data_IF_561684391249
#
_entry.id   IF_561684391249
#
_cell.length_a   1.000
_cell.length_b   1.000
_cell.length_c   1.000
_cell.angle_alpha   90.00
_cell.angle_beta   90.00
_cell.angle_gamma   90.00
#
_symmetry.space_group_name_H-M   'P 1'
#
loop_
_entity.id
_entity.type
_entity.pdbx_description
1 polymer ?
#
# COMPACT_ATOMS: atom_id res chain seq x y z
N UNK A 1 1.41 4.78 2.58
CA UNK A 1 1.81 4.95 1.45
C UNK A 1 0.67 6.18 1.09
N UNK A 2 1.72 7.00 0.33
CA UNK A 2 1.00 8.47 -0.14
C UNK A 2 -0.31 8.21 -1.23
N UNK A 3 -0.72 6.80 -1.31
CA UNK A 3 -2.01 6.75 -2.24
C UNK A 3 -3.00 7.08 -1.69
N UNK A 4 -3.76 7.14 -2.88
CA UNK A 4 -5.42 7.81 -2.65
C UNK A 4 -6.70 6.57 -2.45
N UNK A 5 -6.04 5.27 -2.43
CA UNK A 5 -7.20 3.85 -2.23
C UNK A 5 -8.25 3.91 -3.46
N UNK A 6 -7.86 4.67 -4.85
CA UNK A 6 -8.85 4.63 -5.82
C UNK A 6 -8.39 2.78 -6.42
N UNK A 7 -7.55 2.37 -6.31
CA UNK A 7 -7.05 1.03 -6.91
C UNK A 7 -8.11 -0.54 -6.34
N UNK A 8 -8.09 -1.52 -6.46
CA UNK A 8 -8.53 -2.68 -6.05
C UNK A 8 -6.89 -3.39 -5.34
N UNK A 9 -7.04 -4.05 -4.81
CA UNK A 9 -5.62 -4.28 -3.47
C UNK A 9 -6.08 -5.85 -3.03
N UNK A 10 -5.08 -6.43 -2.65
CA UNK A 10 -4.97 -7.88 -1.81
C UNK A 10 -3.48 -7.99 -1.24
N UNK A 11 -4.00 -8.50 -0.06
CA UNK A 11 -2.78 -9.45 0.89
C UNK A 11 -2.58 -10.85 -0.08
N UNK A 12 -1.47 -10.98 -0.74
CA UNK A 12 -1.08 -12.57 0.13
C UNK A 12 -0.45 -13.00 0.63
N UNK A 13 -1.07 -14.14 1.62
CA UNK A 13 -0.19 -14.06 2.89
C UNK A 13 -0.40 -15.91 3.48
N UNK A 14 0.36 -16.29 3.72
CA UNK A 14 0.84 -17.69 4.50
C UNK A 14 1.33 -17.56 5.78
N UNK A 15 0.19 -17.23 6.94
CA UNK A 15 0.96 -17.90 8.05
C UNK A 15 1.45 -19.34 8.19
N UNK A 16 2.03 -19.58 9.43
CA UNK A 16 3.20 -20.16 9.48
C UNK A 16 2.50 -21.56 9.95
N UNK A 17 1.31 -21.87 10.57
CA UNK A 17 0.78 -22.51 10.93
C UNK A 17 -0.15 -23.59 9.33
N UNK A 18 -0.38 -22.22 8.65
CA UNK A 18 -1.58 -22.79 7.26
C UNK A 18 -0.73 -23.50 6.24
N UNK A 19 -1.45 -24.48 5.67
CA UNK A 19 -0.36 -25.35 4.79
C UNK A 19 -1.15 -24.29 3.32
N UNK A 20 -1.96 -23.74 3.45
CA UNK A 20 -2.31 -22.81 1.58
C UNK A 20 -2.20 -21.60 2.24
N UNK A 21 -1.78 -20.48 0.84
CA UNK A 21 -1.71 -18.95 1.12
C UNK A 21 -3.09 -18.92 0.94
N UNK A 22 -3.39 -17.54 1.12
CA UNK A 22 -4.99 -16.73 1.05
C UNK A 22 -4.66 -15.66 0.40
N UNK A 23 -5.49 -15.18 -0.29
CA UNK A 23 -5.76 -13.79 -0.54
C UNK A 23 -6.94 -12.80 -0.04
N UNK A 24 -6.31 -11.65 0.49
CA UNK A 24 -6.91 -11.06 1.61
C UNK A 24 -7.47 -9.60 0.69
N UNK A 25 -8.20 -9.13 1.16
CA UNK A 25 -8.47 -7.99 -0.01
C UNK A 25 -9.94 -7.85 -0.24
N UNK A 26 -10.29 -6.97 -1.22
CA UNK A 26 -11.66 -6.41 -1.58
C UNK A 26 -12.13 -7.61 -2.67
N UNK A 27 -13.13 -8.39 -2.47
CA UNK A 27 -13.68 -9.27 -3.13
C UNK A 27 -14.07 -8.81 -4.75
N UNK A 28 -13.66 -9.24 -5.64
CA UNK A 28 -14.66 -9.01 -6.53
C UNK A 28 -16.00 -9.95 -7.21
N UNK A 29 -16.97 -9.06 -6.91
CA UNK A 29 -18.15 -9.61 -6.97
C UNK A 29 -18.54 -10.13 -8.41
N UNK A 30 -18.16 -9.22 -9.57
CA UNK A 30 -18.59 -9.19 -10.83
C UNK A 30 -17.72 -10.61 -11.58
N UNK A 31 -16.88 -10.91 -11.17
CA UNK A 31 -15.49 -11.50 -12.23
C UNK A 31 -16.10 -13.44 -11.74
N UNK A 32 -15.94 -13.94 -13.06
CA UNK A 32 -16.52 -15.66 -13.29
C UNK A 32 -15.35 -15.99 -12.60
N UNK A 33 -15.33 -17.32 -12.23
CA UNK A 33 -15.02 -18.53 -11.47
C UNK A 33 -13.47 -18.86 -11.14
N UNK A 34 -12.50 -18.22 -12.11
CA UNK A 34 -11.34 -18.60 -12.64
C UNK A 34 -10.71 -18.38 -12.06
N UNK A 35 -10.93 -17.57 -11.22
CA UNK A 35 -8.99 -16.61 -10.27
C UNK A 35 -9.36 -17.28 -8.79
N UNK A 36 -8.24 -16.81 -8.14
CA UNK A 36 -8.23 -17.15 -6.82
C UNK A 36 -9.02 -16.48 -6.19
N UNK A 37 -9.52 -17.01 -5.07
CA UNK A 37 -10.37 -15.96 -3.97
C UNK A 37 -10.41 -15.21 -3.18
N UNK A 38 -10.68 -14.00 -3.56
CA UNK A 38 -9.95 -12.75 -2.79
C UNK A 38 -11.15 -13.24 -1.69
N UNK A 39 -10.55 -12.93 -0.31
CA UNK A 39 -11.46 -12.63 0.92
C UNK A 39 -11.46 -11.95 1.49
N UNK A 40 -12.74 -10.76 2.26
CA UNK A 40 -13.22 -9.69 2.46
C UNK A 40 -12.41 -9.15 3.74
N UNK A 41 -11.03 -8.46 3.35
CA UNK A 41 -9.93 -8.37 4.40
C UNK A 41 -10.70 -7.16 5.59
N UNK A 42 -11.57 -6.54 5.59
CA UNK A 42 -12.45 -6.12 6.63
C UNK A 42 -12.90 -6.85 7.79
N UNK A 43 -13.06 -8.64 7.47
CA UNK A 43 -13.65 -9.30 8.12
C UNK A 43 -12.44 -10.63 8.93
N UNK A 44 -10.83 -10.01 8.18
CA UNK A 44 -10.23 -11.40 8.85
C UNK A 44 -9.41 -10.27 9.70
N UNK A 45 -9.34 -10.90 10.88
CA UNK A 45 -8.04 -9.73 11.58
C UNK A 45 -6.57 -10.80 11.08
N UNK A 46 -5.69 -9.86 11.45
CA UNK A 46 -4.25 -9.33 10.90
C UNK A 46 -3.53 -10.93 11.61
N UNK A 47 -3.81 -11.06 13.22
CA UNK A 47 -3.46 -11.98 14.12
C UNK A 47 -3.71 -13.03 13.32
N UNK A 48 -4.65 -13.58 12.58
CA UNK A 48 -4.89 -14.89 12.11
C UNK A 48 -3.50 -15.76 11.15
N UNK A 49 -2.83 -14.56 10.81
CA UNK A 49 -2.06 -14.89 9.70
C UNK A 49 -0.60 -14.04 10.20
N UNK A 50 -0.45 -12.94 10.27
CA UNK A 50 0.87 -12.27 10.95
C UNK A 50 0.88 -13.14 12.42
N UNK A 51 1.13 -14.08 12.91
CA UNK A 51 1.17 -15.16 13.75
C UNK A 51 2.63 -16.11 14.30
N UNK A 52 3.56 -15.66 13.68
CA UNK A 52 4.55 -15.49 14.35
C UNK A 52 5.37 -14.40 13.39
N UNK A 53 6.89 -14.62 14.53
CA UNK A 53 8.30 -13.41 13.79
C UNK A 53 8.63 -14.53 12.39
N UNK A 54 8.66 -13.30 11.76
CA UNK A 54 9.08 -13.73 9.93
C UNK A 54 7.89 -14.22 8.61
N UNK A 55 6.99 -14.36 9.69
CA UNK A 55 5.76 -14.53 8.40
C UNK A 55 6.01 -13.19 7.79
N UNK A 56 6.00 -13.23 6.41
CA UNK A 56 5.95 -12.39 5.00
C UNK A 56 4.40 -12.27 4.51
N UNK A 57 3.72 -11.13 4.09
CA UNK A 57 3.03 -10.72 3.37
C UNK A 57 3.28 -10.05 2.06
N UNK A 58 2.69 -10.44 0.78
CA UNK A 58 3.05 -9.46 -0.36
C UNK A 58 1.42 -8.58 -0.03
N UNK A 59 1.44 -7.10 -0.81
CA UNK A 59 0.47 -6.35 -0.96
C UNK A 59 0.25 -6.17 -2.10
N UNK A 60 -0.22 -6.28 -2.86
CA UNK A 60 -0.61 -5.65 -4.62
C UNK A 60 -1.11 -4.99 -4.29
N UNK A 61 -0.97 -3.22 -5.03
CA UNK A 61 -1.88 -2.52 -4.66
C UNK A 61 -2.02 -2.05 -6.52
N UNK A 62 -3.00 -1.31 -6.90
CA UNK A 62 -3.54 -1.47 -8.53
C UNK A 62 -3.14 -2.43 -9.22
N UNK A 63 -4.47 -3.07 -9.68
CA UNK A 63 -3.82 -4.20 -10.90
C UNK A 63 -4.01 -3.69 -12.13
N UNK A 64 -3.25 -2.70 -12.13
CA UNK A 64 -2.71 -1.76 -13.54
C UNK A 64 -1.21 -1.65 -13.35
N UNK A 65 -0.84 -0.55 -12.42
CA UNK A 65 0.40 -0.68 -12.71
C UNK A 65 1.17 -1.66 -11.48
N UNK A 66 0.59 -2.44 -10.86
CA UNK A 66 0.91 -3.44 -10.11
C UNK A 66 2.28 -3.68 -9.21
N UNK A 67 1.98 -2.59 -8.45
CA UNK A 67 2.75 -2.34 -7.05
C UNK A 67 3.01 -3.24 -6.09
N UNK A 68 3.64 -4.14 -5.85
CA UNK A 68 3.79 -5.17 -4.92
C UNK A 68 4.90 -4.61 -3.29
N UNK A 69 4.52 -5.04 -2.79
CA UNK A 69 4.68 -4.69 -1.03
C UNK A 69 5.07 -5.82 -0.39
N UNK A 70 6.20 -5.92 0.27
CA UNK A 70 6.76 -7.31 1.35
C UNK A 70 6.40 -6.41 2.48
N UNK A 71 5.57 -6.81 3.27
CA UNK A 71 4.76 -7.04 4.70
C UNK A 71 5.99 -7.84 5.13
N UNK A 72 6.32 -7.52 6.48
CA UNK A 72 6.90 -8.88 7.45
C UNK A 72 6.96 -8.13 9.36
N UNK A 73 6.19 -9.33 9.76
CA UNK A 73 6.62 -9.03 10.73
C UNK A 73 7.90 -9.38 11.93
N UNK A 74 8.00 -8.41 12.36
CA UNK A 74 9.72 -8.13 12.47
C UNK A 74 9.45 -8.67 14.32
N UNK A 75 8.39 -8.12 15.23
CA UNK A 75 8.41 -7.99 16.43
C UNK A 75 7.23 -8.01 16.94
N UNK A 76 7.12 -8.27 18.50
CA UNK A 76 6.29 -7.81 19.31
C UNK A 76 6.35 -6.96 20.46
N UNK A 77 5.45 -6.00 20.46
CA UNK A 77 5.64 -4.85 21.54
C UNK A 77 3.98 -4.99 22.04
N UNK A 78 5.09 -4.91 23.86
CA UNK A 78 3.38 -4.85 24.76
C UNK A 78 2.81 -3.15 24.06
N UNK A 79 1.58 -3.03 24.30
CA UNK A 79 0.87 -1.66 23.88
C UNK A 79 1.07 -1.21 24.86
N UNK A 80 1.39 0.74 24.41
CA UNK A 80 1.84 1.70 25.32
C UNK A 80 0.11 2.46 25.75
N UNK A 81 0.32 2.77 27.75
CA UNK A 81 -1.04 3.31 27.36
C UNK A 81 -0.69 4.84 26.99
N UNK A 82 -2.22 5.24 26.53
CA UNK A 82 -1.98 6.40 26.02
C UNK A 82 -1.52 6.91 24.50
N UNK A 83 -1.24 5.49 23.76
CA UNK A 83 -0.29 5.93 22.36
C UNK A 83 -2.15 5.39 21.53
N UNK A 84 -2.40 6.17 20.78
CA UNK A 84 -3.29 5.80 19.36
C UNK A 84 -2.31 5.11 18.36
N UNK A 85 -2.33 4.40 17.98
CA UNK A 85 -2.09 3.11 17.12
C UNK A 85 -2.82 3.32 16.17
N UNK A 86 -2.84 3.00 14.45
CA UNK A 86 -1.08 3.00 14.30
C UNK A 86 -0.52 3.99 14.43
N UNK A 87 0.71 3.70 14.44
CA UNK A 87 2.32 5.04 14.14
C UNK A 87 3.47 4.90 13.26
N UNK A 88 3.86 5.44 12.54
CA UNK A 88 5.05 5.54 11.30
C UNK A 88 6.28 5.86 12.64
N UNK A 89 6.88 4.69 12.60
CA UNK A 89 8.21 5.02 13.42
C UNK A 89 9.44 5.38 12.56
N UNK A 90 9.53 5.40 11.14
CA UNK A 90 10.34 5.41 10.55
C UNK A 90 10.05 4.99 8.66
N UNK A 91 10.96 5.23 8.16
CA UNK A 91 11.19 5.14 6.43
C UNK A 91 11.95 5.97 6.17
N UNK A 92 12.34 5.52 4.79
CA UNK A 92 12.99 6.35 3.66
C UNK A 92 12.23 6.15 2.65
N UNK A 93 12.61 7.05 1.16
CA UNK A 93 12.32 7.19 -0.39
C UNK A 93 11.01 7.85 0.04
N UNK A 94 10.63 8.66 -0.91
CA UNK A 94 9.21 8.86 -1.65
C UNK A 94 8.07 7.78 -1.59
N UNK A 95 7.15 7.68 -1.51
CA UNK A 95 6.87 6.88 -2.29
C UNK A 95 6.47 7.12 -3.93
N UNK A 96 5.93 6.07 -4.45
CA UNK A 96 5.66 6.49 -5.96
C UNK A 96 4.59 7.56 -6.24
N UNK A 97 4.39 8.52 -7.28
CA UNK A 97 3.20 8.98 -7.33
C UNK A 97 2.03 8.24 -7.50
N UNK A 98 1.16 8.09 -7.36
CA UNK A 98 -0.69 7.68 -8.00
C UNK A 98 -0.25 7.55 -9.68
N UNK A 99 -0.71 6.51 -10.11
CA UNK A 99 -1.09 6.36 -11.30
C UNK A 99 0.48 6.32 -12.40
N UNK A 100 1.66 6.32 -11.70
CA UNK A 100 3.10 6.61 -12.22
C UNK A 100 3.35 5.76 -13.35
N UNK A 101 2.49 4.51 -13.90
CA UNK A 101 3.13 3.77 -14.71
C UNK A 101 3.65 2.76 -14.12
N UNK A 102 3.56 1.91 -13.18
CA UNK A 102 4.46 0.86 -12.35
C UNK A 102 5.77 1.12 -12.20
N UNK A 103 6.73 0.34 -11.43
CA UNK A 103 8.02 0.98 -11.56
C UNK A 103 8.99 1.01 -12.86
N UNK A 104 8.50 0.89 -14.35
CA UNK A 104 8.93 1.78 -15.24
C UNK A 104 8.61 3.17 -15.48
N UNK A 105 7.55 3.17 -14.99
CA UNK A 105 7.37 5.02 -15.07
C UNK A 105 8.25 5.64 -13.83
N UNK A 106 7.71 4.63 -13.06
CA UNK A 106 8.50 5.92 -11.60
C UNK A 106 9.82 6.03 -11.54
N UNK A 107 10.31 5.17 -12.44
CA UNK A 107 11.69 5.60 -13.05
C UNK A 107 11.94 6.72 -13.89
N UNK A 108 11.36 6.45 -14.56
CA UNK A 108 11.18 7.75 -15.88
C UNK A 108 10.90 9.00 -14.70
N UNK A 109 9.99 9.12 -14.18
CA UNK A 109 9.86 10.17 -13.64
C UNK A 109 11.33 10.52 -12.82
N UNK A 110 12.00 9.75 -12.02
CA UNK A 110 12.90 9.64 -11.34
C UNK A 110 14.14 10.40 -12.85
N UNK A 111 14.24 9.66 -13.83
CA UNK A 111 15.42 10.19 -14.77
C UNK A 111 14.41 11.70 -15.26
N UNK A 112 13.27 11.93 -15.71
CA UNK A 112 13.06 13.11 -16.36
C UNK A 112 13.06 14.32 -15.21
N UNK A 113 12.97 14.01 -13.60
CA UNK A 113 13.68 15.01 -12.73
C UNK A 113 14.97 14.88 -12.68
N UNK A 114 15.54 14.20 -12.96
CA UNK A 114 17.27 14.49 -12.45
C UNK A 114 18.02 15.59 -13.96
N UNK A 115 17.64 15.83 -14.86
CA UNK A 115 18.14 16.45 -15.77
C UNK A 115 16.69 17.85 -15.89
N UNK A 116 17.08 19.04 -15.45
CA UNK A 116 16.35 20.43 -15.83
C UNK A 116 16.59 20.73 -17.41
N UNK A 117 16.93 19.94 -18.33
CA UNK A 117 17.14 19.95 -19.65
C UNK A 117 16.38 19.58 -20.45
N UNK A 118 15.58 18.59 -19.82
CA UNK A 118 14.71 17.44 -20.18
C UNK A 118 13.43 17.96 -20.69
N UNK A 119 13.39 17.88 -22.11
CA UNK A 119 11.60 18.98 -22.38
C UNK A 119 10.59 18.43 -21.79
N UNK A 120 10.25 17.40 -20.98
CA UNK A 120 9.55 17.34 -20.28
C UNK A 120 9.64 17.26 -18.86
N UNK A 121 10.62 18.26 -18.61
CA UNK A 121 11.37 18.10 -16.78
C UNK A 121 9.77 19.07 -16.23
N UNK A 122 9.27 20.15 -16.89
CA UNK A 122 8.48 21.19 -16.08
C UNK A 122 6.94 20.67 -15.72
N UNK A 123 6.85 19.67 -16.93
CA UNK A 123 5.67 19.58 -16.99
C UNK A 123 5.46 17.83 -15.92
N UNK A 124 6.89 17.01 -15.82
CA UNK A 124 6.55 16.35 -15.07
C UNK A 124 6.74 16.70 -13.49
N UNK A 125 7.64 18.35 -13.23
CA UNK A 125 7.22 18.42 -12.26
C UNK A 125 6.29 19.03 -11.21
N UNK A 126 5.54 19.19 -12.45
CA UNK A 126 3.93 20.06 -11.95
C UNK A 126 3.40 18.62 -11.93
N UNK A 127 3.10 17.37 -12.57
CA UNK A 127 2.45 16.71 -12.49
C UNK A 127 2.94 15.80 -10.88
N UNK A 128 3.79 15.62 -10.51
CA UNK A 128 4.44 15.32 -9.32
C UNK A 128 4.21 15.98 -8.23
N UNK A 129 4.00 17.41 -8.45
CA UNK A 129 3.30 18.03 -7.46
C UNK A 129 5.16 18.85 -6.61
N UNK A 130 5.05 20.35 -6.77
CA UNK A 130 6.41 20.78 -6.56
C UNK A 130 6.89 20.49 -5.27
N UNK A 131 6.23 19.89 -4.53
CA UNK A 131 7.47 19.76 -3.28
C UNK A 131 7.25 17.97 -3.10
N UNK A 132 7.42 17.33 -3.91
CA UNK A 132 7.85 15.82 -3.72
C UNK A 132 9.34 15.81 -4.50
N UNK A 133 9.97 14.90 -4.06
CA UNK A 133 11.66 14.53 -4.18
C UNK A 133 11.93 13.05 -3.86
N UNK A 134 12.35 12.48 -4.62
CA UNK A 134 12.42 10.69 -4.56
C UNK A 134 13.14 10.15 -3.39
N UNK A 135 14.12 11.44 -2.62
CA UNK A 135 14.81 10.87 -1.38
C UNK A 135 13.98 11.39 -0.20
N UNK A 136 12.92 12.26 -0.70
CA UNK A 136 12.28 13.14 0.29
C UNK A 136 11.14 12.28 1.67
N UNK A 137 11.37 11.62 2.61
CA UNK A 137 10.34 11.23 3.36
C UNK A 137 10.23 11.81 4.70
N UNK A 138 9.23 11.96 5.11
CA UNK A 138 9.13 12.34 7.23
C UNK A 138 7.69 11.85 7.33
N UNK A 139 8.29 10.63 8.77
CA UNK A 139 7.58 10.12 9.08
C UNK A 139 6.51 10.94 10.21
N UNK A 140 6.30 11.94 10.42
CA UNK A 140 5.56 13.19 11.25
C UNK A 140 4.30 13.32 9.83
N UNK A 141 4.63 13.49 8.75
CA UNK A 141 3.48 13.81 7.42
C UNK A 141 2.72 12.66 7.38
N UNK A 142 2.91 11.27 8.06
CA UNK A 142 1.89 10.00 7.65
C UNK A 142 0.81 10.55 8.62
N UNK A 143 0.07 10.18 7.75
CA UNK A 143 -1.85 10.64 8.30
C UNK A 143 -2.22 8.67 8.23
N UNK A 144 -2.88 8.57 9.44
CA UNK A 144 -3.56 7.17 9.25
C UNK A 144 -4.89 7.50 9.60
N UNK A 145 -5.58 6.90 8.19
CA UNK A 145 -7.21 7.10 8.33
C UNK A 145 -7.32 6.33 8.82
N UNK A 146 -9.21 6.76 9.26
CA UNK A 146 -10.12 5.61 10.44
C UNK A 146 -10.51 4.29 9.30
N UNK A 147 -10.18 3.14 9.93
CA UNK A 147 -10.50 2.37 9.34
C UNK A 147 -11.84 2.29 8.59
N UNK A 148 -12.66 2.18 9.96
CA UNK A 148 -14.34 2.46 9.41
C UNK A 148 -15.02 2.80 8.78
N UNK A 149 -14.75 4.82 9.10
CA UNK A 149 -14.75 5.52 8.14
C UNK A 149 -14.76 5.09 6.58
N UNK A 150 -13.33 4.86 6.09
CA UNK A 150 -12.99 4.59 4.73
C UNK A 150 -13.65 3.22 4.53
N UNK A 151 -14.43 1.97 5.00
CA UNK A 151 -15.19 1.16 5.05
C UNK A 151 -16.36 1.66 4.35
N UNK A 152 -17.10 2.44 5.76
CA UNK A 152 -18.25 3.39 5.14
C UNK A 152 -18.22 4.00 3.84
N UNK A 153 -17.29 5.05 3.52
CA UNK A 153 -17.49 5.47 2.17
C UNK A 153 -17.41 4.75 1.14
N UNK A 154 -16.46 3.91 1.10
CA UNK A 154 -16.69 2.34 -0.03
C UNK A 154 -17.26 1.90 -0.18
N UNK A 155 -18.41 1.26 0.89
CA UNK A 155 -19.51 0.29 0.83
C UNK A 155 -20.60 1.16 1.08
N UNK A 156 -20.90 2.27 2.06
CA UNK A 156 -22.61 2.63 2.52
C UNK A 156 -22.61 3.82 1.97
N UNK A 157 -21.78 4.64 1.18
CA UNK A 157 -21.86 5.94 0.88
C UNK A 157 -22.12 5.71 -0.79
N UNK A 158 -23.24 5.24 -1.05
CA UNK A 158 -23.67 5.07 -2.98
C UNK A 158 -24.76 7.00 -2.88
#
# INVERSE_FOLDING_TARGET
>A
MGWLDYHLHHFEIRGKSKQKESHIGIPDFDRMSDLEEVYPGWEIPISVYFNDLGVTAKYIYDYGDFWEHSIKLEGYMYREKGIKYPICIGGDRACPPEDCGSVSGYYNVIETLSDPKNDDYEEMKTWVGENWHPEKFKRNDVKFDNPYKRWKTAFLKR
#
